data_IF_320873161515
#
_entry.id   IF_320873161515
#
_cell.length_a   1.000
_cell.length_b   1.000
_cell.length_c   1.000
_cell.angle_alpha   90.00
_cell.angle_beta   90.00
_cell.angle_gamma   90.00
#
_symmetry.space_group_name_H-M   'P 1'
#
loop_
_entity.id
_entity.type
_entity.pdbx_description
1 polymer ?
#
# COMPACT_ATOMS: atom_id res chain seq x y z
N UNK A 1 -12.50 15.74 -15.07
CA UNK A 1 -12.30 15.49 -14.27
C UNK A 1 -11.65 13.73 -13.36
N UNK A 2 -12.09 13.07 -14.91
CA UNK A 2 -11.32 11.54 -14.67
C UNK A 2 -9.99 11.53 -15.37
N UNK A 3 -9.15 12.78 -15.80
CA UNK A 3 -7.71 12.36 -16.41
C UNK A 3 -6.77 13.00 -14.73
N UNK A 4 -7.52 14.16 -13.72
CA UNK A 4 -7.12 14.37 -12.72
C UNK A 4 -7.33 13.20 -11.31
N UNK A 5 -8.37 12.89 -11.40
CA UNK A 5 -8.49 11.53 -10.36
C UNK A 5 -7.45 10.63 -11.15
N UNK A 6 -6.91 9.93 -12.23
CA UNK A 6 -5.95 9.20 -12.88
C UNK A 6 -4.40 9.39 -12.38
N UNK A 7 -3.89 11.02 -12.88
CA UNK A 7 -2.80 11.20 -11.57
C UNK A 7 -2.54 11.42 -10.71
N UNK A 8 -3.27 11.41 -9.99
CA UNK A 8 -3.30 11.52 -8.30
C UNK A 8 -3.12 10.03 -8.18
N UNK A 9 -3.80 8.91 -8.24
CA UNK A 9 -3.64 7.75 -8.31
C UNK A 9 -2.71 7.31 -8.88
N UNK A 10 -2.01 7.50 -9.69
CA UNK A 10 -0.62 6.90 -10.43
C UNK A 10 0.25 7.32 -9.53
N UNK A 11 0.03 8.60 -9.39
CA UNK A 11 1.54 9.28 -8.70
C UNK A 11 1.32 8.30 -6.68
N UNK A 12 0.39 8.37 -6.60
CA UNK A 12 0.12 7.53 -4.80
C UNK A 12 0.47 5.84 -5.04
N UNK A 13 0.12 5.26 -6.29
CA UNK A 13 0.85 4.13 -6.75
C UNK A 13 2.18 3.86 -6.57
N UNK A 14 2.65 4.69 -7.64
CA UNK A 14 4.24 4.61 -7.94
C UNK A 14 5.18 4.77 -6.48
N UNK A 15 4.71 5.95 -5.64
CA UNK A 15 5.22 6.33 -4.12
C UNK A 15 4.89 5.32 -3.26
N UNK A 16 4.10 4.53 -2.97
CA UNK A 16 4.11 3.41 -2.49
C UNK A 16 4.70 2.15 -2.63
N UNK A 17 4.67 2.09 -4.06
CA UNK A 17 5.13 1.01 -4.69
C UNK A 17 7.15 1.24 -4.61
N UNK A 18 7.59 2.20 -4.73
CA UNK A 18 8.83 2.41 -4.52
C UNK A 18 9.25 2.51 -3.43
N UNK A 19 8.34 3.05 -2.49
CA UNK A 19 8.81 3.11 -0.77
C UNK A 19 8.73 1.69 -0.26
N UNK A 20 7.99 1.10 -0.61
CA UNK A 20 7.69 0.20 0.03
C UNK A 20 8.27 -0.80 -0.72
N UNK A 21 8.71 -1.53 -1.92
CA UNK A 21 9.43 -1.83 -2.41
C UNK A 21 11.01 -1.54 -1.80
N UNK A 22 11.14 -0.66 -1.56
CA UNK A 22 12.51 -0.58 -1.07
C UNK A 22 13.05 -0.60 0.42
N UNK A 23 11.75 -0.38 1.13
CA UNK A 23 11.86 -0.89 2.64
C UNK A 23 12.27 -2.27 2.69
N UNK A 24 11.04 -2.96 2.29
CA UNK A 24 11.40 -4.55 1.72
C UNK A 24 12.53 -5.45 1.55
N UNK A 25 13.13 -4.66 0.39
CA UNK A 25 14.63 -4.60 -0.55
C UNK A 25 15.81 -4.44 0.62
N UNK A 26 15.69 -3.31 1.84
CA UNK A 26 16.72 -3.29 2.44
C UNK A 26 16.39 -3.96 3.57
N UNK A 27 15.13 -4.56 3.98
CA UNK A 27 14.53 -5.26 5.08
C UNK A 27 15.23 -6.86 5.07
N UNK A 28 14.92 -7.08 3.91
CA UNK A 28 15.47 -8.20 3.61
C UNK A 28 17.23 -8.31 3.02
N UNK A 29 17.95 -7.67 2.91
CA UNK A 29 18.99 -7.78 2.97
C UNK A 29 19.74 -7.37 4.41
N UNK A 30 18.80 -6.87 5.67
CA UNK A 30 19.20 -6.63 6.90
C UNK A 30 18.81 -7.85 7.43
N UNK A 31 18.13 -8.81 6.99
CA UNK A 31 17.61 -10.03 7.78
C UNK A 31 19.01 -10.79 7.72
N UNK A 32 19.17 -11.73 9.06
CA UNK A 32 19.71 -12.78 9.27
C UNK A 32 20.11 -13.43 7.91
N UNK A 33 19.29 -13.89 6.93
CA UNK A 33 19.71 -14.96 5.83
C UNK A 33 20.20 -14.48 4.96
N UNK A 34 20.23 -12.85 4.69
CA UNK A 34 20.48 -12.11 3.23
C UNK A 34 19.62 -12.32 2.53
N UNK A 35 18.63 -12.77 2.33
CA UNK A 35 17.49 -13.42 1.33
C UNK A 35 16.67 -12.49 1.15
N UNK A 36 16.29 -12.00 -0.03
CA UNK A 36 15.17 -10.93 -0.55
C UNK A 36 13.84 -12.02 -0.69
N UNK A 37 12.75 -11.46 0.20
CA UNK A 37 11.19 -11.59 -0.24
C UNK A 37 10.54 -11.73 -1.67
N UNK A 38 11.27 -11.79 -2.65
CA UNK A 38 10.63 -11.56 -3.86
C UNK A 38 8.92 -11.67 -3.75
N UNK A 39 8.50 -12.67 -3.30
CA UNK A 39 6.94 -13.68 -3.38
C UNK A 39 6.53 -12.05 -2.22
N UNK A 40 6.92 -12.12 -1.48
CA UNK A 40 6.27 -11.17 -0.84
C UNK A 40 6.36 -9.43 -1.20
N UNK A 41 7.55 -9.00 -1.77
CA UNK A 41 7.68 -8.23 -2.58
C UNK A 41 6.33 -7.86 -3.73
N UNK A 42 5.97 -9.30 -4.49
CA UNK A 42 4.99 -9.23 -5.54
C UNK A 42 3.89 -9.06 -4.94
N UNK A 43 3.14 -9.90 -4.10
CA UNK A 43 2.12 -9.84 -3.16
C UNK A 43 1.82 -8.39 -2.61
N UNK A 44 2.74 -7.54 -1.96
CA UNK A 44 2.68 -6.14 -1.45
C UNK A 44 2.04 -5.58 -2.68
N UNK A 45 3.29 -5.89 -4.31
CA UNK A 45 2.89 -4.82 -5.21
C UNK A 45 1.46 -5.04 -6.24
N UNK A 46 0.81 -5.82 -5.89
CA UNK A 46 -0.34 -6.85 -6.74
C UNK A 46 -1.31 -6.14 -5.33
N UNK A 47 -1.27 -6.20 -4.26
CA UNK A 47 -2.25 -5.19 -3.13
C UNK A 47 -2.63 -4.24 -3.20
N UNK A 48 -1.03 -3.61 -3.48
CA UNK A 48 -1.42 -1.90 -3.31
C UNK A 48 -2.06 -1.11 -4.91
N UNK A 49 -1.44 -2.18 -6.00
CA UNK A 49 -2.10 -1.56 -7.32
C UNK A 49 -3.65 -1.47 -6.84
N UNK A 50 -3.96 -2.66 -6.88
CA UNK A 50 -6.06 -3.23 -6.84
C UNK A 50 -6.35 -2.10 -5.90
N UNK A 51 -6.09 -2.60 -4.72
CA UNK A 51 -6.14 -1.63 -3.40
C UNK A 51 -6.57 0.32 -3.78
N UNK A 52 -5.70 0.90 -4.40
CA UNK A 52 -5.14 2.18 -4.81
C UNK A 52 -6.52 2.68 -6.26
N UNK A 53 -6.55 1.29 -6.70
CA UNK A 53 -7.22 1.64 -8.46
C UNK A 53 -8.76 1.82 -7.75
N UNK A 54 -9.11 0.83 -6.98
CA UNK A 54 -10.18 0.29 -6.22
C UNK A 54 -10.86 1.52 -5.37
N UNK A 55 -9.83 2.26 -4.72
CA UNK A 55 -9.96 3.65 -3.68
C UNK A 55 -10.43 4.58 -4.90
N UNK A 56 -9.51 5.16 -5.05
CA UNK A 56 -9.63 6.10 -6.36
C UNK A 56 -10.75 5.96 -7.49
N UNK A 57 -11.46 4.99 -7.37
CA UNK A 57 -12.55 4.59 -8.18
C UNK A 57 -13.48 4.56 -7.44
N UNK A 58 -14.00 4.44 -5.93
CA UNK A 58 -14.84 4.12 -5.29
C UNK A 58 -15.48 5.27 -4.26
N UNK A 59 -14.08 6.22 -3.71
CA UNK A 59 -13.99 6.40 -2.88
C UNK A 59 -14.59 8.37 -3.16
N UNK A 60 -15.25 9.15 -2.72
CA UNK A 60 -15.48 10.28 -2.91
C UNK A 60 -14.37 11.09 -2.03
N UNK A 61 -13.41 11.49 -2.34
CA UNK A 61 -12.32 11.19 -1.40
C UNK A 61 -12.30 13.11 -1.38
N UNK A 62 -12.91 13.87 -2.40
CA UNK A 62 -13.02 15.55 -2.14
C UNK A 62 -13.30 15.74 -1.11
N UNK A 63 -14.64 15.23 -0.73
CA UNK A 63 -15.41 15.71 0.19
C UNK A 63 -15.12 15.22 1.85
N UNK A 64 -13.58 14.46 1.78
CA UNK A 64 -13.38 14.41 2.90
C UNK A 64 -12.94 15.44 3.73
N UNK A 65 -13.03 15.50 5.52
CA UNK A 65 -11.98 16.40 5.74
C UNK A 65 -10.80 15.79 5.94
N UNK A 66 -9.96 17.10 6.40
CA UNK A 66 -8.83 16.53 6.26
C UNK A 66 -7.61 15.07 7.21
N UNK A 67 -8.77 15.44 8.32
CA UNK A 67 -8.58 14.24 9.41
C UNK A 67 -8.87 13.32 8.79
N UNK A 68 -10.37 12.98 8.37
CA UNK A 68 -10.99 11.69 7.81
C UNK A 68 -10.01 11.61 6.72
N UNK A 69 -9.30 11.72 5.46
CA UNK A 69 -8.79 11.80 4.61
C UNK A 69 -7.49 11.15 5.37
N UNK A 70 -6.86 11.80 6.46
CA UNK A 70 -5.37 11.18 6.65
C UNK A 70 -5.72 9.53 7.10
N UNK A 71 -6.65 9.34 8.18
CA UNK A 71 -7.12 8.18 8.31
C UNK A 71 -7.31 7.56 7.60
N UNK A 72 -7.87 7.61 6.64
CA UNK A 72 -8.31 6.89 5.13
C UNK A 72 -7.21 6.17 4.30
N UNK A 73 -5.97 7.25 4.13
CA UNK A 73 -5.04 7.19 3.91
C UNK A 73 -3.88 5.72 4.82
N UNK A 74 -3.70 6.19 5.84
CA UNK A 74 -3.28 5.18 7.08
C UNK A 74 -3.86 4.13 6.83
N UNK A 75 -5.40 3.39 7.07
CA UNK A 75 -6.18 2.49 7.27
C UNK A 75 -5.57 1.70 5.97
N UNK A 76 -5.93 2.53 4.60
CA UNK A 76 -5.41 2.04 3.12
C UNK A 76 -4.22 1.24 3.22
N UNK A 77 -2.85 1.32 3.78
CA UNK A 77 -1.86 1.61 3.99
C UNK A 77 -1.89 -0.22 4.75
N UNK A 78 -2.50 -0.21 6.05
CA UNK A 78 -2.81 -1.38 6.90
C UNK A 78 -3.57 -2.30 5.95
N UNK A 79 -4.67 -2.21 5.28
CA UNK A 79 -5.09 -3.17 4.11
C UNK A 79 -4.56 -3.36 3.21
N UNK A 80 -3.51 -2.80 2.52
CA UNK A 80 -2.69 -3.07 1.31
C UNK A 80 -1.64 -4.45 2.34
N UNK A 81 -1.15 -3.67 3.35
CA UNK A 81 -0.26 -4.63 3.93
C UNK A 81 -0.68 -6.21 4.41
N UNK A 82 -1.55 -5.75 5.53
CA UNK A 82 -2.93 -7.22 5.08
C UNK A 82 -2.73 -7.95 4.14
N UNK A 83 -3.15 -7.82 2.97
CA UNK A 83 -3.50 -8.24 1.63
C UNK A 83 -2.45 -8.90 0.87
N UNK A 84 -1.39 -8.18 1.06
CA UNK A 84 -0.21 -8.24 0.49
C UNK A 84 0.87 -9.62 1.43
N UNK A 85 0.59 -9.53 2.65
CA UNK A 85 1.72 -10.41 2.56
C UNK A 85 0.62 -11.94 2.81
N UNK A 86 -0.67 -11.72 2.91
CA UNK A 86 -1.60 -13.03 2.24
C UNK A 86 -1.50 -13.23 0.98
N UNK A 87 -1.51 -12.31 0.08
CA UNK A 87 -0.91 -12.72 -1.37
C UNK A 87 0.24 -13.46 -1.74
N UNK A 88 1.38 -12.72 -1.02
CA UNK A 88 2.85 -13.34 -0.80
C UNK A 88 3.43 -14.31 0.04
N UNK A 89 2.06 -15.08 1.08
CA UNK A 89 1.97 -16.03 1.22
C UNK A 89 1.77 -16.97 0.57
N UNK A 90 0.77 -16.96 0.17
CA UNK A 90 -0.38 -17.70 -1.20
C UNK A 90 0.57 -18.24 -2.50
N UNK A 91 1.73 -17.07 -2.87
CA UNK A 91 2.28 -17.29 -3.76
C UNK A 91 3.62 -17.82 -3.69
N UNK A 92 4.39 -18.07 -2.07
CA UNK A 92 5.00 -18.39 -1.88
C UNK A 92 4.80 -20.16 -1.74
N UNK A 93 3.66 -20.60 -1.02
CA UNK A 93 3.16 -21.88 -0.95
C UNK A 93 2.92 -22.57 -2.02
N UNK A 94 2.24 -22.05 -2.80
CA UNK A 94 2.21 -22.10 -4.73
C UNK A 94 3.43 -22.43 -5.47
N UNK A 95 4.46 -21.95 -5.16
CA UNK A 95 6.05 -22.34 -5.60
C UNK A 95 6.75 -23.05 -4.91
N UNK A 96 6.48 -23.37 -3.58
CA UNK A 96 6.67 -24.65 -2.96
C UNK A 96 5.93 -25.91 -2.96
N UNK A 97 5.17 -25.78 -3.49
CA UNK A 97 3.98 -27.31 -3.73
C UNK A 97 3.24 -27.74 -2.61
N UNK A 98 3.11 -26.69 -1.84
CA UNK A 98 2.36 -26.90 -0.29
C UNK A 98 1.09 -26.53 -0.13
N UNK A 99 -0.15 -27.34 0.22
CA UNK A 99 -1.40 -26.78 0.61
C UNK A 99 -1.35 -25.28 0.81
N UNK A 100 -2.76 -24.58 0.27
CA UNK A 100 -2.55 -23.26 0.74
C UNK A 100 -3.26 -23.24 2.19
N UNK A 101 -2.27 -22.48 2.95
CA UNK A 101 -2.95 -22.44 4.62
C UNK A 101 -3.33 -21.36 5.01
N UNK A 102 -4.68 -20.94 4.79
CA UNK A 102 -5.37 -19.63 5.29
C UNK A 102 -5.09 -19.29 6.70
N UNK A 103 -4.94 -19.94 7.59
CA UNK A 103 -4.59 -19.41 9.02
C UNK A 103 -3.38 -19.10 8.81
N UNK A 104 -2.04 -19.52 8.83
CA UNK A 104 -0.58 -18.75 8.79
C UNK A 104 -0.61 -18.18 7.56
N UNK A 105 -1.44 -17.45 7.10
CA UNK A 105 -1.94 -16.69 5.52
C UNK A 105 -2.25 -14.97 7.05
N UNK A 106 -2.84 -15.22 7.64
CA UNK A 106 -4.00 -14.38 8.50
C UNK A 106 -2.77 -13.91 9.36
N UNK A 107 -2.23 -15.08 10.02
CA UNK A 107 -1.29 -14.92 11.62
C UNK A 107 -0.37 -13.93 10.63
N UNK A 108 0.10 -13.94 9.50
CA UNK A 108 1.61 -13.19 9.04
C UNK A 108 0.65 -12.06 8.42
N UNK A 109 -0.33 -11.60 7.72
CA UNK A 109 -0.87 -10.57 7.63
C UNK A 109 -0.89 -9.74 8.57
N UNK A 110 -1.42 -10.05 10.15
CA UNK A 110 -1.51 -9.73 11.17
C UNK A 110 -0.05 -9.21 11.97
N UNK A 111 0.80 -9.95 11.88
CA UNK A 111 1.83 -9.44 12.14
C UNK A 111 3.05 -8.58 11.37
N UNK A 112 2.70 -8.75 10.32
CA UNK A 112 3.12 -8.00 9.16
C UNK A 112 2.36 -6.13 9.62
N UNK A 113 1.58 -6.32 9.78
CA UNK A 113 1.15 -4.93 9.99
C UNK A 113 1.44 -4.72 11.18
N UNK A 114 2.07 -5.24 12.27
CA UNK A 114 2.72 -4.61 13.67
C UNK A 114 3.89 -4.32 13.50
N UNK A 115 4.38 -5.14 12.46
CA UNK A 115 5.94 -4.84 12.30
C UNK A 115 6.02 -3.80 11.14
N UNK A 116 5.32 -3.59 10.28
CA UNK A 116 4.90 -2.31 9.16
C UNK A 116 4.45 -1.35 9.55
N UNK A 117 4.17 -1.05 10.79
CA UNK A 117 3.16 0.29 11.21
C UNK A 117 3.89 1.40 11.43
N UNK A 118 5.02 1.86 11.33
CA UNK A 118 5.59 2.70 11.33
C UNK A 118 5.49 3.27 9.72
N UNK A 119 6.37 2.19 8.82
CA UNK A 119 6.06 2.73 7.90
C UNK A 119 4.42 2.42 6.96
N UNK A 120 3.45 2.29 7.82
CA UNK A 120 2.18 2.29 7.13
C UNK A 120 1.95 3.74 7.86
N UNK A 121 2.69 4.44 8.85
CA UNK A 121 2.02 5.50 9.43
C UNK A 121 3.00 6.62 8.16
N UNK A 122 3.94 6.51 8.00
CA UNK A 122 5.09 7.54 7.01
C UNK A 122 4.58 7.74 6.04
N UNK A 123 3.87 6.30 4.99
CA UNK A 123 3.43 6.41 3.50
C UNK A 123 1.92 6.93 4.27
N UNK A 124 0.99 6.75 4.72
CA UNK A 124 -0.32 7.58 5.19
C UNK A 124 -0.06 8.87 4.79
N UNK A 125 0.95 9.51 6.18
CA UNK A 125 1.21 11.25 5.59
C UNK A 125 1.68 11.36 4.33
N UNK A 126 2.35 10.37 4.03
CA UNK A 126 3.04 10.94 2.25
C UNK A 126 1.74 11.18 1.35
N UNK A 127 1.01 10.21 1.09
CA UNK A 127 -0.49 10.00 0.30
C UNK A 127 -1.32 11.33 0.85
N UNK A 128 -1.17 11.36 1.77
CA UNK A 128 -2.38 12.64 2.21
C UNK A 128 -1.87 13.69 1.30
N UNK A 129 -0.46 14.38 2.08
CA UNK A 129 0.28 14.87 1.38
C UNK A 129 -0.12 14.97 -0.21
N UNK A 130 0.24 14.15 -0.75
CA UNK A 130 0.13 14.10 -2.26
C UNK A 130 -1.66 14.93 -2.51
N UNK A 131 -2.17 13.98 -2.00
CA UNK A 131 -3.64 14.14 -2.71
C UNK A 131 -3.96 15.40 -2.24
N UNK A 132 -3.23 16.14 -0.93
CA UNK A 132 -3.63 17.32 -0.88
C UNK A 132 -3.47 18.67 -1.38
N UNK A 133 -1.83 18.39 -2.28
CA UNK A 133 -1.18 18.91 -3.02
C UNK A 133 -1.77 19.51 -4.30
N UNK A 134 -2.44 17.81 -4.80
CA UNK A 134 -2.96 18.16 -6.06
C UNK A 134 -4.69 19.13 -5.75
N UNK A 135 -5.36 18.29 -4.51
CA UNK A 135 -6.57 18.97 -4.63
C UNK A 135 -6.15 20.76 -4.81
N UNK A 136 -5.31 20.94 -3.80
CA UNK A 136 -5.08 22.73 -3.54
C UNK A 136 -4.61 23.31 -5.14
N UNK A 137 -3.82 22.82 -6.10
CA UNK A 137 -3.67 23.39 -7.24
C UNK A 137 -4.67 23.27 -8.53
N UNK A 138 -5.62 21.92 -8.08
CA UNK A 138 -6.60 22.28 -9.04
C UNK A 138 -7.69 23.96 -8.58
N UNK A 139 -7.63 23.78 -7.23
CA UNK A 139 -8.29 25.08 -6.77
C UNK A 139 -8.48 25.97 -7.12
N UNK A 140 -7.00 26.49 -7.38
CA UNK A 140 -6.40 27.71 -7.86
C UNK A 140 -6.21 27.47 -9.15
N UNK A 141 -6.39 26.73 -10.04
CA UNK A 141 -6.16 27.23 -11.88
C UNK A 141 -7.78 26.82 -11.65
N UNK A 142 -8.48 27.40 -11.19
CA UNK A 142 -9.86 26.97 -11.76
C UNK A 142 -10.06 28.91 -10.88
N UNK A 143 -9.45 29.29 -10.76
CA UNK A 143 -9.43 30.83 -10.22
C UNK A 143 -8.68 31.37 -10.78
#
# INVERSE_FOLDING_TARGET
MHRYLSKISTFVILTNLIIGNLVLFIGGKSSFTGNINYPLMAGMSIACIIFYILFFRLANYIRYSSVKLLLVCIISCMIIIFAGNFIGLLITERMNGTSSNFGPAIFMGIVGNILMLPVSLLLGVINFGIIKYFTRNKAKNQR
#
